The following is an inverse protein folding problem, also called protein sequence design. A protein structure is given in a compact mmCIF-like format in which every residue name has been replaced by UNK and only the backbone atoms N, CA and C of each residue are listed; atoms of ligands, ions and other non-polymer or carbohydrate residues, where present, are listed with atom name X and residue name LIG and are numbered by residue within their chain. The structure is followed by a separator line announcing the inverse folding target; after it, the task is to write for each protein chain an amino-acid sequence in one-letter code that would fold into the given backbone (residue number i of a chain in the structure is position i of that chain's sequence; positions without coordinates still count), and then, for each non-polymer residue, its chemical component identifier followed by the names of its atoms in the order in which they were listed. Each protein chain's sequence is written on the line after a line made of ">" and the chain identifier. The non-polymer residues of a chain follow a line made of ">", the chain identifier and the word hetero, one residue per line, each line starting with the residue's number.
data_IF_935953433099
#
_entry.id   IF_935953433099
#
_cell.length_a   1.000
_cell.length_b   1.000
_cell.length_c   1.000
_cell.angle_alpha   90.00
_cell.angle_beta   90.00
_cell.angle_gamma   90.00
#
_symmetry.space_group_name_H-M   'P 1'
#
loop_
_entity.id
_entity.type
_entity.pdbx_description
1 polymer ?
#
# COMPACT_ATOMS: atom_id res chain seq x y z
N UNK A 1 -8.11 2.07 -19.79
CA UNK A 1 -9.50 1.06 -19.42
C UNK A 1 -8.56 -0.16 -19.96
N UNK A 2 -8.16 -0.46 -21.11
CA UNK A 2 -7.84 -1.17 -21.45
C UNK A 2 -6.39 -1.91 -20.58
N UNK A 3 -5.88 -1.09 -20.37
CA UNK A 3 -4.14 -1.42 -19.43
C UNK A 3 -5.04 -2.32 -17.83
N UNK A 4 -6.31 -1.86 -17.18
CA UNK A 4 -6.30 -1.77 -15.95
C UNK A 4 -7.51 -3.71 -16.44
N UNK A 5 -7.47 -4.03 -17.80
CA UNK A 5 -8.03 -5.56 -18.13
C UNK A 5 -6.88 -6.07 -18.27
N UNK A 6 -5.90 -5.93 -19.05
CA UNK A 6 -4.78 -6.64 -18.72
C UNK A 6 -4.09 -7.14 -17.57
N UNK A 7 -4.05 -6.32 -16.57
CA UNK A 7 -3.65 -5.54 -15.63
C UNK A 7 -4.43 -7.35 -14.39
N UNK A 8 -5.63 -7.15 -14.65
CA UNK A 8 -6.62 -7.98 -14.05
C UNK A 8 -6.08 -9.24 -14.37
N UNK A 9 -6.55 -9.64 -15.89
CA UNK A 9 -6.22 -11.05 -16.03
C UNK A 9 -5.33 -11.74 -15.94
N UNK A 10 -3.62 -10.86 -15.93
CA UNK A 10 -3.05 -11.58 -15.39
C UNK A 10 -2.45 -12.12 -14.24
N UNK A 11 -3.58 -11.19 -13.38
CA UNK A 11 -3.16 -11.24 -11.77
C UNK A 11 -4.15 -12.77 -11.68
N UNK A 12 -5.24 -12.59 -12.20
CA UNK A 12 -6.04 -13.34 -11.89
C UNK A 12 -5.44 -14.93 -12.24
N UNK A 13 -5.19 -15.14 -13.63
CA UNK A 13 -4.65 -16.49 -14.19
C UNK A 13 -3.65 -16.45 -13.63
N UNK A 14 -2.24 -15.61 -13.09
CA UNK A 14 -0.79 -15.69 -12.61
C UNK A 14 -1.15 -16.72 -11.05
N UNK A 15 -2.48 -15.62 -10.84
CA UNK A 15 -2.82 -16.14 -8.93
C UNK A 15 -3.31 -17.22 -9.05
N UNK A 16 -4.22 -18.11 -9.84
CA UNK A 16 -4.91 -19.07 -10.38
C UNK A 16 -3.68 -20.42 -10.38
N UNK A 17 -2.99 -19.87 -11.10
CA UNK A 17 -2.32 -20.97 -11.52
C UNK A 17 -0.57 -21.19 -10.43
N UNK A 18 -0.90 -20.18 -9.89
CA UNK A 18 0.80 -20.15 -8.45
C UNK A 18 -0.49 -20.68 -7.42
N UNK A 19 -1.52 -20.44 -7.25
CA UNK A 19 -2.61 -21.56 -6.20
C UNK A 19 -2.36 -22.83 -6.46
N UNK A 20 -2.18 -23.02 -7.72
CA UNK A 20 -2.64 -24.38 -8.06
C UNK A 20 -1.21 -25.05 -7.86
N UNK A 21 -0.03 -24.85 -8.29
CA UNK A 21 0.78 -24.87 -8.09
C UNK A 21 1.95 -25.09 -6.60
N UNK A 22 1.09 -24.29 -5.76
CA UNK A 22 1.33 -24.10 -4.82
C UNK A 22 0.93 -24.71 -4.04
N UNK A 23 -0.08 -25.55 -4.61
CA UNK A 23 -1.09 -26.59 -3.41
C UNK A 23 -0.49 -27.83 -3.92
N UNK A 24 -0.43 -28.18 -5.34
CA UNK A 24 -0.26 -29.26 -6.19
C UNK A 24 1.11 -29.77 -5.60
N UNK A 25 2.62 -28.69 -5.36
CA UNK A 25 3.52 -28.54 -5.64
C UNK A 25 3.50 -29.07 -3.59
N UNK A 26 3.36 -28.49 -2.98
CA UNK A 26 3.03 -29.10 -1.17
C UNK A 26 3.02 -30.07 -0.88
N UNK A 27 1.55 -30.44 -1.73
CA UNK A 27 0.80 -31.92 -1.79
C UNK A 27 1.98 -32.73 -2.00
N UNK A 28 2.58 -32.46 -3.05
CA UNK A 28 3.62 -33.64 -3.51
C UNK A 28 5.04 -34.07 -2.42
N UNK A 29 5.29 -32.48 -1.87
CA UNK A 29 6.57 -32.80 -1.09
C UNK A 29 6.03 -33.78 0.06
N UNK A 30 5.13 -33.07 0.56
CA UNK A 30 4.77 -34.36 1.81
C UNK A 30 4.19 -35.28 1.55
N UNK A 31 3.58 -36.03 0.46
CA UNK A 31 3.28 -37.01 0.31
C UNK A 31 4.44 -37.87 -0.62
N UNK A 32 5.04 -37.78 -0.79
CA UNK A 32 5.78 -38.36 -1.57
C UNK A 32 7.87 -38.24 -1.54
N UNK A 33 7.47 -36.81 -0.67
CA UNK A 33 9.34 -36.46 -0.17
C UNK A 33 9.66 -35.78 -1.09
N UNK A 34 10.88 -35.48 -1.06
CA UNK A 34 11.58 -34.04 -1.85
C UNK A 34 11.88 -34.40 -3.07
N UNK A 35 11.10 -34.41 -4.38
CA UNK A 35 11.23 -34.55 -5.55
C UNK A 35 11.42 -32.98 -6.40
N UNK A 36 12.51 -32.78 -6.46
CA UNK A 36 13.10 -31.91 -7.49
C UNK A 36 12.11 -30.93 -8.41
N UNK A 37 11.28 -31.52 -8.84
CA UNK A 37 9.81 -30.76 -9.88
C UNK A 37 9.17 -29.95 -8.49
N UNK A 38 8.60 -30.81 -7.88
CA UNK A 38 7.42 -30.48 -6.85
C UNK A 38 8.09 -29.29 -5.91
N UNK A 39 9.64 -29.47 -6.10
CA UNK A 39 10.49 -28.08 -5.02
C UNK A 39 10.41 -26.93 -5.59
N UNK A 40 10.54 -27.19 -7.22
CA UNK A 40 10.67 -25.97 -8.22
C UNK A 40 9.32 -25.07 -8.37
N UNK A 41 8.27 -26.10 -8.56
CA UNK A 41 6.65 -25.76 -8.32
C UNK A 41 6.21 -24.96 -7.25
N UNK A 42 6.72 -25.62 -6.20
CA UNK A 42 6.70 -24.50 -4.83
C UNK A 42 6.96 -23.46 -4.57
N UNK A 43 8.35 -23.31 -5.01
CA UNK A 43 9.49 -22.02 -4.53
C UNK A 43 9.11 -21.32 -5.91
N UNK A 44 8.52 -21.44 -7.12
CA UNK A 44 8.66 -20.60 -8.12
C UNK A 44 6.81 -20.19 -7.73
N UNK A 45 5.98 -20.24 -7.43
CA UNK A 45 4.69 -20.02 -6.83
C UNK A 45 4.35 -19.14 -5.75
N UNK A 46 5.75 -19.32 -4.46
CA UNK A 46 5.74 -19.00 -3.69
C UNK A 46 6.27 -17.76 -3.67
N UNK A 47 7.27 -17.79 -4.76
CA UNK A 47 7.83 -16.61 -5.42
C UNK A 47 7.35 -15.37 -6.06
N UNK A 48 6.46 -15.92 -6.85
CA UNK A 48 5.23 -15.04 -7.95
C UNK A 48 4.55 -14.23 -6.32
N UNK A 49 3.62 -15.28 -5.23
CA UNK A 49 3.12 -14.69 -4.24
C UNK A 49 3.61 -13.45 -3.42
N UNK A 50 4.76 -13.89 -3.36
CA UNK A 50 6.05 -12.81 -2.76
C UNK A 50 5.67 -11.57 -3.10
N UNK A 51 6.80 -11.67 -4.84
CA UNK A 51 6.80 -10.43 -5.66
C UNK A 51 5.71 -9.71 -5.80
N UNK A 52 4.17 -10.30 -5.69
CA UNK A 52 3.02 -9.54 -5.75
C UNK A 52 2.83 -8.87 -4.78
N UNK A 53 2.54 -9.91 -3.52
CA UNK A 53 1.98 -9.56 -2.57
C UNK A 53 2.87 -8.25 -2.16
N UNK A 54 3.96 -8.61 -2.18
CA UNK A 54 5.29 -7.81 -1.62
C UNK A 54 5.21 -6.18 -2.33
N UNK A 55 4.58 -6.56 -3.92
CA UNK A 55 4.89 -5.18 -4.55
C UNK A 55 3.28 -4.54 -4.06
N UNK A 56 2.25 -4.99 -4.20
CA UNK A 56 1.10 -4.44 -3.68
C UNK A 56 1.79 -3.75 -2.29
N UNK A 57 2.19 -4.47 -1.45
CA UNK A 57 2.46 -4.07 0.38
C UNK A 57 3.55 -2.65 0.33
N UNK A 58 4.82 -3.04 -1.07
CA UNK A 58 5.45 -1.68 -1.09
C UNK A 58 4.27 -0.02 -1.73
N UNK A 59 3.48 -0.23 -2.88
CA UNK A 59 2.75 0.42 -2.70
C UNK A 59 1.52 1.13 -1.72
N UNK A 60 1.32 0.64 -0.96
CA UNK A 60 0.62 0.96 0.63
C UNK A 60 1.46 1.21 1.37
N UNK A 61 2.78 0.68 1.59
CA UNK A 61 3.51 1.45 2.10
C UNK A 61 4.46 2.98 2.27
N UNK A 62 4.42 3.05 0.25
CA UNK A 62 4.48 4.40 -0.36
C UNK A 62 3.50 5.46 -0.02
N UNK A 63 2.60 4.58 -0.38
CA UNK A 63 1.24 5.83 -0.49
C UNK A 63 1.01 6.54 1.05
N UNK A 64 1.25 5.20 2.15
CA UNK A 64 1.45 5.83 3.58
C UNK A 64 2.53 6.59 4.16
N UNK A 65 3.45 6.23 3.81
CA UNK A 65 4.92 7.33 3.99
C UNK A 65 4.14 8.69 3.74
N UNK A 66 3.80 9.11 2.12
CA UNK A 66 3.67 10.26 1.56
C UNK A 66 2.46 11.07 2.14
N UNK A 67 1.63 10.32 2.15
CA UNK A 67 0.61 10.94 3.19
C UNK A 67 1.00 11.36 5.15
N UNK A 68 1.43 10.55 5.16
CA UNK A 68 1.96 10.97 7.01
C UNK A 68 3.39 12.15 6.45
N UNK A 69 4.04 12.40 5.97
CA UNK A 69 5.14 13.04 5.61
C UNK A 69 4.15 14.56 5.08
N UNK A 70 3.50 14.46 4.39
CA UNK A 70 2.62 15.46 4.00
C UNK A 70 1.48 16.54 5.12
N UNK A 71 1.00 15.20 5.92
CA UNK A 71 0.20 16.04 7.33
C UNK A 71 1.47 16.32 8.39
N UNK A 72 2.63 15.90 8.69
CA UNK A 72 3.66 16.18 9.29
C UNK A 72 3.76 17.80 8.88
N UNK A 73 4.41 18.29 7.47
CA UNK A 73 5.16 19.06 7.24
C UNK A 73 3.80 20.27 7.37
N UNK A 74 2.34 20.15 7.25
CA UNK A 74 1.64 20.87 7.35
C UNK A 74 1.27 21.26 8.76
N UNK A 75 1.84 20.92 9.49
CA UNK A 75 1.66 21.38 10.95
C UNK A 75 3.34 21.99 12.01
N UNK A 76 4.39 21.82 10.73
CA UNK A 76 5.68 22.36 10.79
C UNK A 76 5.87 23.76 10.36
N UNK A 77 4.97 24.51 9.50
CA UNK A 77 5.01 25.69 9.25
C UNK A 77 5.79 26.66 9.79
N UNK A 78 7.30 26.42 10.28
CA UNK A 78 7.96 27.75 11.34
C UNK A 78 7.99 28.57 11.00
N UNK A 79 8.08 29.73 11.73
CA UNK A 79 8.58 31.53 11.36
C UNK A 79 9.45 31.60 10.45
N UNK A 80 10.12 32.82 9.56
CA UNK A 80 11.31 32.91 8.93
C UNK A 80 11.73 33.07 10.53
N UNK A 81 13.66 32.65 10.05
CA UNK A 81 14.54 32.87 11.40
C UNK A 81 14.87 34.51 11.05
N UNK A 82 14.13 35.34 9.65
CA UNK A 82 13.96 36.67 10.17
C UNK A 82 12.92 37.74 10.05
N UNK A 83 12.18 36.76 10.79
CA UNK A 83 10.44 37.45 11.63
C UNK A 83 10.61 38.89 11.69
N UNK A 84 11.31 38.71 12.91
CA UNK A 84 11.81 40.23 13.78
C UNK A 84 11.83 41.48 12.69
N UNK A 85 13.09 41.54 11.33
CA UNK A 85 13.50 42.25 10.91
C UNK A 85 12.73 42.77 9.32
N UNK A 86 11.64 41.85 9.14
CA UNK A 86 10.92 42.29 8.00
C UNK A 86 10.04 42.99 8.41
N UNK A 87 9.85 43.76 6.84
CA UNK A 87 9.08 45.17 7.08
C UNK A 87 7.57 44.78 7.63
N UNK A 88 6.28 45.81 8.12
CA UNK A 88 5.54 45.46 8.38
C UNK A 88 4.55 44.82 7.52
N UNK A 89 4.58 45.23 6.20
CA UNK A 89 3.89 44.72 4.83
C UNK A 89 4.89 43.56 4.40
N UNK A 90 5.79 42.88 4.74
CA UNK A 90 6.29 41.73 4.18
C UNK A 90 5.64 41.06 5.35
N UNK A 91 5.90 41.33 6.68
CA UNK A 91 5.17 40.18 7.72
C UNK A 91 3.47 39.74 7.75
N UNK A 92 2.71 41.00 6.89
CA UNK A 92 1.31 40.79 6.72
C UNK A 92 1.53 39.51 5.80
N UNK A 93 2.15 40.22 4.60
CA UNK A 93 1.64 39.30 2.98
C UNK A 93 2.41 37.95 3.78
N UNK A 94 3.64 37.39 4.59
CA UNK A 94 4.10 36.03 4.80
C UNK A 94 2.61 35.40 5.83
N UNK A 95 2.81 36.33 6.90
CA UNK A 95 1.35 35.76 7.80
C UNK A 95 0.04 35.52 7.35
N UNK A 96 -0.30 36.27 5.95
CA UNK A 96 -1.39 35.69 5.16
C UNK A 96 -1.28 34.20 4.07
N UNK A 97 -0.05 34.40 4.12
CA UNK A 97 0.23 32.94 3.64
C UNK A 97 0.38 31.84 4.07
N UNK A 98 1.00 32.33 5.07
CA UNK A 98 1.21 30.94 6.07
C UNK A 98 -0.51 30.32 6.84
N UNK A 99 -1.58 31.54 6.43
CA UNK A 99 -2.75 31.26 7.31
C UNK A 99 -3.86 30.91 6.13
N UNK A 100 -3.74 30.92 5.10
CA UNK A 100 -4.41 30.54 3.94
C UNK A 100 -3.56 28.87 3.91
N UNK A 101 -2.32 28.46 3.90
CA UNK A 101 -1.27 27.78 3.69
C UNK A 101 -2.58 26.65 4.79
N UNK A 102 -2.61 26.94 6.04
CA UNK A 102 -2.49 26.39 7.21
C UNK A 102 -4.16 25.98 6.58
N UNK A 103 -5.01 26.94 6.21
CA UNK A 103 -6.32 26.70 5.66
C UNK A 103 -6.66 25.58 4.89
N UNK A 104 -5.22 25.47 3.74
CA UNK A 104 -5.83 24.81 3.02
C UNK A 104 -5.16 23.27 3.23
N UNK A 105 -4.31 23.25 3.82
CA UNK A 105 -4.08 21.59 4.43
C UNK A 105 -5.01 20.93 5.63
N UNK A 106 -5.23 22.12 6.77
CA UNK A 106 -5.78 21.20 7.71
C UNK A 106 -7.58 21.39 8.13
N UNK A 107 -7.89 22.74 6.99
CA UNK A 107 -9.71 23.59 7.13
C UNK A 107 -9.02 24.50 8.08
N UNK A 108 -8.31 24.51 9.40
CA UNK A 108 -8.40 25.77 10.30
C UNK A 108 -8.44 26.84 9.79
N UNK A 109 -9.49 27.66 10.39
CA UNK A 109 -8.99 29.43 10.08
C UNK A 109 -8.04 29.82 11.07
N UNK A 110 -6.82 30.09 10.61
CA UNK A 110 -5.51 30.64 11.63
C UNK A 110 -5.78 31.73 11.01
N UNK A 111 -5.00 32.89 12.10
CA UNK A 111 -4.93 34.24 12.38
C UNK A 111 -3.72 34.87 11.84
N UNK A 112 -3.55 35.99 11.22
CA UNK A 112 -2.59 36.74 10.65
C UNK A 112 -2.17 37.85 11.51
N UNK A 113 -1.27 38.48 11.21
CA UNK A 113 -0.65 39.78 11.40
C UNK A 113 -0.44 41.20 10.41
N UNK A 114 -1.56 41.68 10.71
CA UNK A 114 -2.06 43.47 9.55
C UNK A 114 -0.59 43.93 9.91
N UNK A 115 -1.06 44.83 9.06
CA UNK A 115 0.46 46.18 8.80
C UNK A 115 0.19 46.98 9.94
N UNK A 116 -0.83 46.90 11.20
CA UNK A 116 -1.06 47.61 12.19
C UNK A 116 -0.74 47.01 13.51
N UNK A 117 0.25 45.32 13.08
CA UNK A 117 0.33 44.69 14.18
C UNK A 117 -0.91 43.85 14.91
N UNK A 118 -1.73 43.97 14.23
CA UNK A 118 -3.12 43.57 14.90
C UNK A 118 -3.31 42.28 14.45
N UNK A 119 -4.11 41.24 15.18
CA UNK A 119 -3.69 39.56 14.80
C UNK A 119 -5.50 39.39 14.29
N UNK A 120 -5.38 39.37 12.96
CA UNK A 120 -6.91 39.07 12.35
C UNK A 120 -6.76 37.40 11.89
N UNK A 121 -8.29 37.23 12.20
CA UNK A 121 -8.53 35.37 11.67
C UNK A 121 -8.59 35.83 9.86
N UNK A 122 -7.92 34.69 9.45
CA UNK A 122 -8.11 34.90 7.87
C UNK A 122 -9.67 34.59 7.77
N UNK A 123 -10.39 35.38 6.39
CA UNK A 123 -11.26 35.11 5.45
C UNK A 123 -11.04 34.23 4.53
N UNK A 124 -11.33 32.97 4.15
CA UNK A 124 -11.28 32.66 2.87
C UNK A 124 -11.59 32.95 1.94
N UNK A 125 -11.04 32.87 0.95
CA UNK A 125 -11.90 33.10 -0.59
C UNK A 125 -12.67 31.88 -1.25
N UNK A 126 -13.24 31.82 -2.60
CA UNK A 126 -13.76 30.56 -2.88
C UNK A 126 -12.79 30.14 -3.58
N UNK A 127 -11.62 30.70 -4.13
CA UNK A 127 -10.42 29.94 -5.07
C UNK A 127 -9.70 29.43 -3.44
N UNK A 128 -9.60 29.59 -2.43
CA UNK A 128 -8.65 28.66 -1.28
C UNK A 128 -9.62 27.78 -1.01
N UNK A 129 -11.14 27.59 -1.02
CA UNK A 129 -11.98 26.64 -0.86
C UNK A 129 -11.61 25.26 -1.88
N UNK A 130 -11.56 25.97 -2.94
CA UNK A 130 -11.80 25.01 -4.10
C UNK A 130 -10.08 24.21 -4.33
N UNK A 131 -9.53 24.88 -3.72
CA UNK A 131 -8.10 24.32 -3.96
C UNK A 131 -7.83 23.32 -2.33
N UNK A 132 -8.70 24.06 -1.23
CA UNK A 132 -8.62 23.01 -0.22
C UNK A 132 -9.46 21.57 -0.94
N UNK A 133 -10.47 21.83 -1.73
CA UNK A 133 -11.60 20.77 -1.56
C UNK A 133 -10.48 19.70 -2.58
N UNK A 134 -9.77 19.99 -3.42
CA UNK A 134 -8.73 19.30 -4.68
C UNK A 134 -7.87 18.95 -4.16
N UNK A 135 -7.07 19.68 -2.31
CA UNK A 135 -6.32 18.61 -1.95
C UNK A 135 -6.82 17.64 -0.59
N UNK A 136 -7.97 17.77 -0.30
CA UNK A 136 -8.82 16.73 0.39
C UNK A 136 -9.29 15.48 -0.23
N UNK A 137 -9.68 16.00 -1.97
CA UNK A 137 -9.73 14.74 -2.76
C UNK A 137 -8.76 14.05 -3.16
N UNK A 138 -7.59 14.42 -2.95
CA UNK A 138 -6.02 13.84 -3.18
C UNK A 138 -5.95 12.80 -1.93
N UNK A 139 -6.22 13.38 -0.93
CA UNK A 139 -5.61 12.69 0.59
C UNK A 139 -6.51 11.52 0.14
N UNK A 140 -7.87 11.68 0.32
CA UNK A 140 -9.25 10.72 0.10
C UNK A 140 -8.98 9.69 -1.06
N UNK A 141 -8.40 9.97 -2.05
CA UNK A 141 -8.13 9.00 -3.07
C UNK A 141 -6.96 8.12 -3.18
N UNK A 142 -5.84 8.85 -2.27
CA UNK A 142 -4.98 8.56 -1.97
C UNK A 142 -4.93 7.29 -0.75
N UNK A 143 -5.60 7.43 0.27
CA UNK A 143 -5.80 6.93 1.24
C UNK A 143 -7.13 5.74 1.14
N UNK A 144 -7.87 5.75 -0.06
CA UNK A 144 -8.61 4.29 -0.79
C UNK A 144 -8.21 3.64 -1.56
N UNK A 145 -6.22 4.42 -2.30
CA UNK A 145 -6.20 3.67 -2.83
C UNK A 145 -4.69 2.53 -2.10
N UNK A 146 -4.49 3.06 -1.18
CA UNK A 146 -3.54 2.53 0.14
C UNK A 146 -4.32 1.45 0.31
N UNK A 147 -5.21 1.61 0.68
CA UNK A 147 -6.58 0.42 1.60
C UNK A 147 -6.06 -0.71 0.11
N UNK A 148 -6.68 -0.38 -0.41
CA UNK A 148 -7.00 -1.56 -2.08
C UNK A 148 -5.34 -2.30 -2.33
N UNK A 149 -4.11 -1.52 -2.02
CA UNK A 149 -3.25 -1.99 -2.40
C UNK A 149 -2.71 -2.90 -0.77
N UNK A 150 -3.16 -2.69 0.17
CA UNK A 150 -3.13 -3.37 1.54
C UNK A 150 -3.81 -4.68 1.86
N UNK A 151 -4.93 -4.03 1.30
CA UNK A 151 -6.29 -5.49 0.91
C UNK A 151 -5.90 -6.64 -0.08
N UNK A 152 -5.08 -6.13 -1.37
CA UNK A 152 -3.96 -6.96 -1.93
C UNK A 152 -3.55 -7.69 -1.62
N UNK A 153 -2.34 -7.12 -0.94
CA UNK A 153 -1.07 -7.71 -0.26
C UNK A 153 -1.50 -8.98 0.31
N UNK A 154 -2.71 -8.61 1.29
CA UNK A 154 -3.21 -9.52 2.07
C UNK A 154 -3.73 -10.54 1.28
N UNK A 155 -4.43 -10.22 0.17
CA UNK A 155 -4.89 -11.27 -0.28
C UNK A 155 -4.06 -12.77 -1.02
N UNK A 156 -2.98 -12.15 -1.28
CA UNK A 156 -1.84 -12.89 -2.10
C UNK A 156 -1.45 -13.93 -0.72
N UNK A 157 -0.95 -13.44 0.40
CA UNK A 157 -0.45 -14.09 1.68
C UNK A 157 -1.91 -15.21 2.11
N UNK A 158 -3.13 -14.65 2.13
CA UNK A 158 -4.41 -15.82 2.67
C UNK A 158 -4.29 -16.78 1.27
N UNK A 159 -4.03 -16.53 0.24
CA UNK A 159 -4.74 -17.63 -1.11
C UNK A 159 -2.89 -18.37 -1.08
N UNK A 160 -1.91 -18.05 -0.68
CA UNK A 160 -0.80 -18.55 -0.08
C UNK A 160 -0.77 -19.70 0.75
N UNK A 161 -1.07 -19.17 2.07
CA UNK A 161 -1.50 -19.67 3.03
C UNK A 161 -2.26 -21.01 2.93
N UNK A 162 -3.43 -20.70 2.51
CA UNK A 162 -4.69 -21.49 2.21
C UNK A 162 -3.78 -22.96 1.03
N UNK A 163 -3.37 -22.40 0.23
CA UNK A 163 -2.89 -23.04 -0.88
C UNK A 163 -2.35 -24.32 -0.79
N UNK A 164 -0.83 -24.02 0.28
CA UNK A 164 -0.29 -24.91 1.54
C UNK A 164 -0.99 -25.46 2.06
N UNK A 165 -1.26 -24.84 3.03
CA UNK A 165 -2.28 -25.70 4.30
C UNK A 165 -3.41 -27.06 3.68
N UNK A 166 -4.33 -26.64 2.08
CA UNK A 166 -4.76 -27.51 2.13
C UNK A 166 -3.73 -28.90 1.15
N UNK A 167 -2.63 -28.50 0.54
CA UNK A 167 -1.77 -29.15 -0.06
C UNK A 167 -1.38 -30.31 1.05
N UNK A 168 -0.55 -29.88 2.47
CA UNK A 168 -0.54 -30.10 3.63
C UNK A 168 -2.00 -31.48 4.26
N UNK A 169 -3.10 -30.39 4.03
CA UNK A 169 -4.17 -31.43 4.53
C UNK A 169 -4.35 -32.84 3.53
N UNK A 170 -4.36 -32.32 2.53
CA UNK A 170 -4.53 -33.73 1.98
C UNK A 170 -3.50 -33.93 1.21
N UNK A 171 -2.18 -34.17 1.46
CA UNK A 171 -1.04 -35.27 1.41
C UNK A 171 -1.29 -36.33 3.09
N UNK A 172 -2.30 -36.20 3.87
CA UNK A 172 -1.96 -36.87 5.37
C UNK A 172 -3.33 -37.95 5.04
N UNK A 173 -3.90 -37.77 3.97
CA UNK A 173 -4.91 -38.28 3.58
C UNK A 173 -4.49 -40.25 2.73
N UNK A 174 -3.07 -39.84 2.54
CA UNK A 174 -2.33 -41.16 2.00
C UNK A 174 -2.09 -41.93 3.24
N UNK A 175 -2.81 -43.37 3.17
CA UNK A 175 -2.30 -43.93 4.06
C UNK A 175 -0.66 -44.37 3.55
N UNK A 176 -0.02 -45.32 4.31
CA UNK A 176 1.66 -45.25 4.24
C UNK A 176 1.56 -46.35 2.80
N UNK A 177 3.00 -45.71 2.04
CA UNK A 177 3.08 -46.20 1.23
C UNK A 177 3.84 -48.18 1.66
N UNK A 178 3.04 -48.53 1.19
CA UNK A 178 3.37 -50.32 1.15
C UNK A 178 5.21 -50.54 1.19
N UNK A 179 5.44 -51.07 2.17
CA UNK A 179 7.35 -51.09 1.89
C UNK A 179 7.54 -52.99 1.07
N UNK A 180 6.36 -52.92 0.18
CA UNK A 180 6.66 -54.42 -0.01
C UNK A 180 6.70 -54.45 -1.89
N UNK A 181 7.46 -53.43 -2.27
CA UNK A 181 7.59 -53.79 -4.14
C UNK A 181 9.08 -55.13 -3.74
N UNK A 182 8.73 -56.28 -4.21
CA UNK A 182 9.59 -57.16 -4.15
C UNK A 182 10.67 -56.50 -5.32
N UNK A 183 11.65 -57.09 -5.44
CA UNK A 183 13.07 -56.68 -6.78
C UNK A 183 12.52 -57.77 -8.24
N UNK A 184 12.42 -57.49 -9.37
CA UNK A 184 11.60 -57.89 -10.56
C UNK A 184 12.31 -57.89 -11.31
N UNK A 185 13.40 -58.27 -12.42
CA UNK A 185 13.77 -58.86 -13.34
C UNK A 185 13.51 -58.15 -14.51
N UNK A 186 14.36 -56.91 -15.22
CA UNK A 186 14.54 -57.36 -16.70
C UNK A 186 15.62 -56.59 -17.21
#
# INVERSE_FOLDING_TARGET
>A
MIESWVDFVVSVIGGAAAFLCLFDGTRRLFAYGVHRRAVLMTILAAGICALYGGFAYWKYSDLKATLSMNQRKAAAASLPANWGRLSPEKKEVLSVARARRTFMESGTLASYVDRGGETRTLAPTQEDLMRRERVVAYYARAEYSARGSLAEALLWLIVALVAVMFGILMSLEKAPADPTGEPGDA
#
